data_IF_228106682629
#
_entry.id   IF_228106682629
#
_cell.length_a   1.000
_cell.length_b   1.000
_cell.length_c   1.000
_cell.angle_alpha   90.00
_cell.angle_beta   90.00
_cell.angle_gamma   90.00
#
_symmetry.space_group_name_H-M   'P 1'
#
loop_
_entity.id
_entity.type
_entity.pdbx_description
1 polymer ?
#
# COMPACT_ATOMS: atom_id res chain seq x y z
N UNK A 1 -1.86 3.32 -15.99
CA UNK A 1 -0.01 3.01 -16.26
C UNK A 1 -0.17 2.91 -14.62
N UNK A 2 0.12 1.33 -14.01
CA UNK A 2 0.54 1.14 -12.47
C UNK A 2 2.06 1.65 -12.42
N UNK A 3 1.44 2.53 -11.02
CA UNK A 3 3.05 2.82 -10.07
C UNK A 3 2.61 1.94 -9.12
N UNK A 4 4.04 1.90 -8.22
CA UNK A 4 4.57 1.50 -7.01
C UNK A 4 5.07 2.36 -6.11
N UNK A 5 5.26 2.83 -4.62
CA UNK A 5 5.66 2.94 -4.17
C UNK A 5 5.96 2.99 -3.03
N UNK A 6 7.37 3.42 -2.40
CA UNK A 6 7.61 3.27 -1.37
C UNK A 6 8.28 4.67 -0.42
N UNK A 7 6.90 5.04 0.63
CA UNK A 7 7.08 6.27 0.66
C UNK A 7 7.23 6.11 2.96
N UNK A 8 7.55 7.62 3.00
CA UNK A 8 7.45 7.87 4.43
C UNK A 8 6.33 8.27 4.95
N UNK A 9 6.07 8.11 6.11
CA UNK A 9 4.79 8.86 6.50
C UNK A 9 4.46 10.29 6.29
N UNK A 10 5.44 11.11 6.31
CA UNK A 10 5.41 12.73 5.96
C UNK A 10 5.30 13.01 4.08
N UNK A 11 5.77 11.55 3.63
CA UNK A 11 5.21 12.45 2.02
C UNK A 11 4.17 11.39 1.50
N UNK A 12 3.11 11.02 2.50
CA UNK A 12 1.81 10.66 2.21
C UNK A 12 1.09 12.40 2.11
N UNK A 13 0.02 12.58 1.45
CA UNK A 13 -1.00 13.77 1.78
C UNK A 13 -1.68 13.27 2.99
N UNK A 14 -2.50 14.43 2.87
CA UNK A 14 -3.08 14.50 4.69
C UNK A 14 -4.46 13.81 4.89
N UNK A 15 -4.65 13.90 3.81
CA UNK A 15 -6.10 12.49 3.59
C UNK A 15 -5.73 11.02 3.39
N UNK A 16 -4.62 11.05 3.17
CA UNK A 16 -3.96 9.52 3.15
C UNK A 16 -3.50 9.29 4.58
N UNK A 17 -2.76 10.28 5.06
CA UNK A 17 -2.09 10.04 6.56
C UNK A 17 -3.68 9.93 7.74
N UNK A 18 -4.37 10.28 7.57
CA UNK A 18 -6.30 10.15 7.90
C UNK A 18 -6.80 9.06 7.77
N UNK A 19 -6.58 8.58 6.49
CA UNK A 19 -7.05 6.98 6.16
C UNK A 19 -6.13 6.03 6.39
N UNK A 20 -4.44 6.14 6.64
CA UNK A 20 -3.92 4.69 6.81
C UNK A 20 -4.13 4.59 7.82
N UNK A 21 -3.80 2.55 7.60
CA UNK A 21 -3.49 1.56 8.44
C UNK A 21 -2.32 1.90 9.46
N UNK A 22 -2.99 2.00 10.80
CA UNK A 22 -1.66 1.98 11.91
C UNK A 22 -0.66 3.54 12.16
N UNK A 23 -1.53 4.31 11.67
CA UNK A 23 -1.23 5.92 11.99
C UNK A 23 -0.63 6.44 13.30
N UNK A 24 -0.59 5.31 14.23
CA UNK A 24 -0.41 5.49 15.51
C UNK A 24 0.75 6.24 16.07
N UNK A 25 1.43 5.88 17.34
CA UNK A 25 2.93 6.23 17.69
C UNK A 25 3.87 5.08 17.13
N UNK A 26 4.73 5.96 16.48
CA UNK A 26 5.73 5.17 15.67
C UNK A 26 5.80 5.06 14.20
N UNK A 27 4.69 5.61 13.75
CA UNK A 27 4.62 6.14 12.25
C UNK A 27 5.24 6.25 11.54
N UNK A 28 6.58 7.68 11.80
CA UNK A 28 7.40 8.42 11.30
C UNK A 28 8.55 6.92 11.07
N UNK A 29 8.74 6.06 11.51
CA UNK A 29 9.49 4.65 11.61
C UNK A 29 9.04 3.79 10.79
N UNK A 30 7.72 4.12 10.10
CA UNK A 30 7.47 2.81 9.16
C UNK A 30 7.22 2.85 7.52
N UNK A 31 7.31 2.36 6.79
CA UNK A 31 7.56 2.95 5.07
C UNK A 31 5.99 2.28 4.93
N UNK A 32 5.29 2.96 4.21
CA UNK A 32 3.99 2.78 2.97
C UNK A 32 4.42 2.22 1.66
N UNK A 33 3.73 1.32 1.32
CA UNK A 33 3.42 0.48 0.11
C UNK A 33 2.13 1.41 -0.50
N UNK A 34 2.55 2.72 -1.54
CA UNK A 34 1.49 2.65 -2.41
C UNK A 34 1.62 2.23 -3.59
N UNK A 35 0.27 2.22 -4.03
CA UNK A 35 0.13 1.56 -5.37
C UNK A 35 -1.01 2.38 -5.95
N UNK A 36 -0.53 3.23 -7.24
CA UNK A 36 -1.80 3.94 -8.16
C UNK A 36 -1.94 3.49 -9.19
N UNK A 37 -3.30 3.71 -10.14
CA UNK A 37 -3.37 3.30 -11.43
C UNK A 37 -4.28 3.93 -12.24
N UNK A 38 -3.58 5.31 -12.96
CA UNK A 38 -4.37 6.12 -13.77
C UNK A 38 -4.36 7.04 -12.81
N UNK A 39 -3.24 7.64 -11.73
CA UNK A 39 -3.85 8.68 -10.53
C UNK A 39 -4.78 8.24 -9.31
N UNK A 40 -5.63 6.86 -9.34
CA UNK A 40 -6.37 6.38 -8.66
C UNK A 40 -5.37 5.84 -7.33
N UNK A 41 -5.21 6.23 -6.41
CA UNK A 41 -4.77 5.46 -5.08
C UNK A 41 -5.87 3.87 -4.91
N UNK A 42 -5.00 2.61 -5.03
CA UNK A 42 -5.60 1.47 -5.20
C UNK A 42 -5.54 0.78 -3.78
N UNK A 43 -4.35 0.85 -3.19
CA UNK A 43 -3.93 0.32 -1.90
C UNK A 43 -2.92 0.94 -1.23
N UNK A 44 -2.52 1.30 -0.01
CA UNK A 44 -2.11 1.99 0.67
C UNK A 44 -1.90 1.44 2.53
N UNK A 45 -0.78 0.53 2.08
CA UNK A 45 -0.70 -0.18 3.51
C UNK A 45 0.96 0.41 3.91
N UNK A 46 1.19 0.23 5.50
CA UNK A 46 2.35 -0.03 6.04
C UNK A 46 3.04 -1.16 6.49
N UNK A 47 4.19 -0.85 6.31
CA UNK A 47 5.14 -2.24 6.67
C UNK A 47 5.51 -2.02 8.48
N UNK A 48 4.66 -0.77 8.82
CA UNK A 48 4.78 -1.17 10.29
C UNK A 48 4.57 -2.81 11.20
N UNK A 49 5.27 -3.35 11.74
CA UNK A 49 5.47 -3.94 12.76
C UNK A 49 5.72 -4.02 14.28
N UNK A 50 4.72 -3.82 15.13
CA UNK A 50 4.70 -3.53 16.58
C UNK A 50 5.28 -5.07 17.17
N UNK A 51 5.91 -5.12 18.19
CA UNK A 51 6.91 -6.16 19.04
C UNK A 51 5.43 -7.20 19.15
N UNK A 52 4.16 -7.02 19.29
CA UNK A 52 3.02 -7.28 19.58
C UNK A 52 2.47 -8.07 18.21
N UNK A 53 3.30 -7.80 17.47
CA UNK A 53 2.82 -8.46 15.87
C UNK A 53 3.32 -9.60 15.41
N UNK A 54 4.65 -9.52 16.18
CA UNK A 54 5.81 -11.10 16.52
C UNK A 54 4.88 -12.22 16.84
N UNK A 55 4.08 -11.75 18.05
CA UNK A 55 3.51 -12.74 18.72
C UNK A 55 2.04 -13.36 18.54
N UNK A 56 1.61 -11.98 18.49
CA UNK A 56 0.11 -12.18 17.83
C UNK A 56 -0.85 -12.45 15.96
N UNK A 57 0.50 -12.10 15.53
CA UNK A 57 0.77 -12.61 14.06
C UNK A 57 0.10 -11.16 13.44
N UNK A 58 0.58 -10.39 12.41
CA UNK A 58 0.40 -9.18 11.83
C UNK A 58 -0.54 -10.11 10.48
N UNK A 59 -1.78 -9.35 10.28
CA UNK A 59 -2.47 -9.53 9.14
C UNK A 59 -1.81 -9.26 7.49
N UNK A 60 -1.29 -9.83 7.03
CA UNK A 60 -0.71 -9.67 5.69
C UNK A 60 -1.58 -9.82 4.34
N UNK A 61 -2.70 -10.69 5.09
CA UNK A 61 -3.38 -11.65 4.05
C UNK A 61 -4.10 -10.35 2.82
N UNK A 62 -3.77 -9.31 2.72
CA UNK A 62 -3.72 -8.28 1.59
C UNK A 62 -2.77 -8.38 0.54
N UNK A 63 -1.83 -8.80 0.77
CA UNK A 63 -0.44 -8.83 0.43
C UNK A 63 -1.27 -9.36 -1.62
N UNK A 64 -1.43 -10.89 -1.13
CA UNK A 64 -2.10 -11.59 -2.45
C UNK A 64 -3.10 -10.82 -3.33
N UNK A 65 -3.64 -10.66 -2.75
CA UNK A 65 -4.81 -9.54 -3.31
C UNK A 65 -4.75 -8.60 -4.00
N UNK A 66 -3.57 -7.97 -3.39
CA UNK A 66 -3.36 -6.70 -3.89
C UNK A 66 -1.84 -6.67 -5.24
N UNK A 67 -1.05 -8.28 -5.35
CA UNK A 67 -1.10 -8.53 -6.10
C UNK A 67 -1.38 -9.24 -7.49
N UNK A 68 -2.74 -9.89 -7.14
CA UNK A 68 -3.52 -10.10 -8.15
C UNK A 68 -4.30 -9.06 -8.71
N UNK A 69 -4.44 -7.94 -8.14
CA UNK A 69 -5.46 -7.00 -8.87
C UNK A 69 -4.14 -6.39 -9.71
N UNK A 70 -2.59 -5.65 -9.48
CA UNK A 70 -1.76 -5.30 -9.76
C UNK A 70 -1.81 -6.23 -10.80
N UNK A 71 -1.55 -7.60 -11.50
CA UNK A 71 -1.36 -8.17 -12.20
C UNK A 71 -2.58 -8.36 -13.46
N UNK A 72 -3.92 -8.03 -12.80
CA UNK A 72 -5.15 -8.08 -13.80
C UNK A 72 -5.38 -6.64 -14.53
N UNK A 73 -4.69 -5.96 -13.82
CA UNK A 73 -4.47 -4.19 -14.16
C UNK A 73 -3.39 -3.97 -15.18
N UNK A 74 -2.51 -4.48 -15.39
CA UNK A 74 -1.41 -4.90 -15.98
C UNK A 74 -1.55 -5.45 -17.15
N UNK A 75 -2.20 -6.63 -17.47
CA UNK A 75 -3.08 -7.36 -18.18
C UNK A 75 -3.94 -6.36 -18.82
N UNK A 76 -4.57 -5.85 -19.09
CA UNK A 76 -5.76 -4.99 -19.18
C UNK A 76 -5.01 -4.32 -19.93
N UNK A 77 -4.29 -3.24 -18.77
CA UNK A 77 -3.21 -1.87 -19.87
C UNK A 77 -2.64 -2.57 -20.74
N UNK A 78 -2.08 -3.97 -20.91
CA UNK A 78 -1.62 -4.27 -22.19
C UNK A 78 -2.28 -4.56 -23.19
N UNK A 79 -3.27 -5.33 -23.21
CA UNK A 79 -4.79 -4.70 -24.34
C UNK A 79 -5.01 -3.93 -24.49
N UNK A 80 -5.28 -2.80 -23.98
CA UNK A 80 -5.94 -1.17 -24.33
C UNK A 80 -4.61 -0.75 -25.56
N UNK A 81 -3.19 -1.36 -25.40
CA UNK A 81 -2.92 -0.82 -26.64
C UNK A 81 -2.63 -1.32 -27.92
N UNK A 82 -3.20 -1.37 -28.13
CA UNK A 82 -3.93 -2.30 -29.84
C UNK A 82 -4.64 -1.47 -30.35
#
# INVERSE_FOLDING_TARGET
MLKVELLNFEDLSDIEKEGASNNGFGKEYVSYIKVTHDDDVLYLESDGMEPEDATFYRDLSWIPGMLKACYALGEADSKKTI
#
